data_IF_413651467802
#
_entry.id   IF_413651467802
#
_cell.length_a   1.000
_cell.length_b   1.000
_cell.length_c   1.000
_cell.angle_alpha   90.00
_cell.angle_beta   90.00
_cell.angle_gamma   90.00
#
_symmetry.space_group_name_H-M   'P 1'
#
loop_
_entity.id
_entity.type
_entity.pdbx_description
1 polymer ?
#
# COMPACT_ATOMS: atom_id res chain seq x y z
N UNK A 1 23.21 -24.76 0.99
CA UNK A 1 22.88 -23.68 1.65
C UNK A 1 23.00 -21.90 2.00
N UNK A 2 23.84 -21.70 0.98
CA UNK A 2 23.90 -20.26 1.30
C UNK A 2 22.81 -19.37 1.02
N UNK A 3 22.06 -19.76 -0.49
CA UNK A 3 21.08 -18.99 -0.13
C UNK A 3 19.56 -18.72 0.46
N UNK A 4 19.67 -19.85 1.85
CA UNK A 4 18.57 -19.91 2.55
C UNK A 4 19.54 -19.13 3.80
N UNK A 5 20.48 -18.35 3.90
CA UNK A 5 21.63 -17.63 5.24
C UNK A 5 21.32 -18.46 6.32
N UNK A 6 21.44 -19.70 6.59
CA UNK A 6 21.61 -20.45 7.29
C UNK A 6 22.75 -21.09 7.59
N UNK A 7 23.28 -20.94 8.94
CA UNK A 7 24.67 -21.42 9.38
C UNK A 7 24.51 -23.00 9.56
N UNK A 8 25.53 -23.42 8.52
CA UNK A 8 25.61 -25.25 9.09
C UNK A 8 25.10 -25.70 10.23
N UNK A 9 25.50 -25.11 11.52
CA UNK A 9 25.59 -25.43 12.79
C UNK A 9 23.92 -25.90 13.23
N UNK A 10 23.19 -24.58 12.26
CA UNK A 10 21.77 -24.91 12.81
C UNK A 10 20.59 -25.66 12.04
N UNK A 11 21.10 -26.51 11.03
CA UNK A 11 20.73 -27.07 9.97
C UNK A 11 20.42 -28.25 11.12
N UNK A 12 21.28 -28.73 11.28
CA UNK A 12 21.61 -30.36 12.53
C UNK A 12 20.23 -30.61 13.35
N UNK A 13 20.05 -28.83 13.61
CA UNK A 13 19.01 -28.61 14.75
C UNK A 13 17.78 -28.69 14.13
N UNK A 14 17.51 -28.50 12.76
CA UNK A 14 16.01 -28.23 12.30
C UNK A 14 15.48 -29.70 12.24
N UNK A 15 13.84 -29.59 12.42
CA UNK A 15 13.20 -30.89 12.44
C UNK A 15 12.68 -30.61 10.69
N UNK A 16 12.31 -31.70 9.81
CA UNK A 16 12.42 -31.75 8.48
C UNK A 16 10.92 -30.97 8.04
N UNK A 17 10.50 -30.84 9.03
CA UNK A 17 9.26 -29.74 9.01
C UNK A 17 9.04 -28.24 9.02
N UNK A 18 9.75 -27.93 10.30
CA UNK A 18 10.81 -26.53 10.30
C UNK A 18 11.71 -25.96 8.70
N UNK A 19 12.55 -26.98 8.70
CA UNK A 19 13.10 -26.63 6.96
C UNK A 19 12.48 -26.23 5.97
N UNK A 20 10.88 -27.12 5.84
CA UNK A 20 10.11 -27.09 4.64
C UNK A 20 9.20 -26.20 4.55
N UNK A 21 8.99 -25.60 5.98
CA UNK A 21 8.81 -24.04 6.05
C UNK A 21 9.42 -22.65 5.99
N UNK A 22 10.15 -22.96 5.84
CA UNK A 22 11.70 -22.18 5.78
C UNK A 22 12.12 -22.37 4.40
N UNK A 23 11.88 -23.33 3.97
CA UNK A 23 11.92 -23.52 2.33
C UNK A 23 10.55 -22.73 1.47
N UNK A 24 9.39 -22.82 2.04
CA UNK A 24 8.49 -22.03 1.29
C UNK A 24 8.11 -20.67 1.63
N UNK A 25 8.79 -20.28 2.89
CA UNK A 25 8.82 -18.67 2.89
C UNK A 25 10.22 -18.05 2.21
N UNK A 26 10.87 -18.42 1.62
CA UNK A 26 12.00 -17.97 0.60
C UNK A 26 11.62 -18.44 -0.74
N UNK A 27 10.90 -19.60 -1.02
CA UNK A 27 10.08 -20.11 -2.50
C UNK A 27 9.28 -18.58 -3.38
N UNK A 28 8.50 -17.88 -1.53
CA UNK A 28 7.31 -16.84 -1.86
C UNK A 28 8.35 -15.67 -1.15
N UNK A 29 9.21 -15.29 -0.67
CA UNK A 29 10.00 -13.80 -0.92
C UNK A 29 10.37 -13.81 -2.25
N UNK A 30 11.07 -15.29 -3.28
CA UNK A 30 11.29 -15.14 -3.95
C UNK A 30 10.52 -14.45 -5.49
N UNK A 31 8.75 -15.46 -5.39
CA UNK A 31 8.22 -15.22 -6.22
C UNK A 31 7.63 -13.45 -5.66
N UNK A 32 7.77 -13.28 -4.93
CA UNK A 32 7.03 -11.63 -4.98
C UNK A 32 7.82 -10.80 -5.05
N UNK A 33 9.41 -11.38 -4.80
CA UNK A 33 10.44 -10.18 -6.30
C UNK A 33 10.42 -10.51 -7.24
N UNK A 34 10.04 -11.40 -7.65
CA UNK A 34 9.64 -11.42 -9.39
C UNK A 34 8.38 -10.85 -9.82
N UNK A 35 7.62 -10.72 -9.24
CA UNK A 35 6.58 -10.02 -8.96
C UNK A 35 6.34 -8.30 -9.61
N UNK A 36 7.28 -7.61 -8.15
CA UNK A 36 8.02 -6.46 -7.90
C UNK A 36 8.71 -6.05 -9.39
N UNK A 37 9.60 -6.94 -9.31
CA UNK A 37 10.17 -6.44 -11.20
C UNK A 37 9.56 -6.51 -11.85
N UNK A 38 8.62 -7.85 -12.75
CA UNK A 38 8.04 -7.77 -13.90
C UNK A 38 6.88 -6.43 -13.48
N UNK A 39 6.25 -6.38 -12.68
CA UNK A 39 5.71 -5.07 -12.56
C UNK A 39 6.52 -3.30 -12.62
N UNK A 40 7.59 -3.44 -12.20
CA UNK A 40 8.13 -2.31 -12.05
C UNK A 40 8.54 -2.31 -13.81
N UNK A 41 9.25 -3.26 -14.44
CA UNK A 41 9.60 -3.33 -16.21
C UNK A 41 8.17 -3.15 -16.93
N UNK A 42 7.10 -3.67 -16.78
CA UNK A 42 5.67 -3.44 -17.37
C UNK A 42 6.01 -1.55 -17.01
N UNK A 43 5.18 -1.32 -15.53
CA UNK A 43 5.67 0.16 -15.55
C UNK A 43 6.30 1.57 -16.32
N UNK A 44 7.69 1.00 -16.50
CA UNK A 44 8.55 1.30 -17.30
C UNK A 44 8.18 1.48 -18.77
N UNK A 45 7.69 0.62 -19.24
CA UNK A 45 7.52 0.38 -20.68
C UNK A 45 6.05 1.25 -21.03
N UNK A 46 5.34 0.84 -20.15
CA UNK A 46 4.22 2.00 -19.83
C UNK A 46 4.24 3.46 -19.74
N UNK A 47 5.00 3.64 -19.52
CA UNK A 47 5.51 4.91 -19.44
C UNK A 47 6.39 5.45 -20.51
N UNK A 48 7.39 4.61 -21.17
CA UNK A 48 8.27 4.99 -22.28
C UNK A 48 7.27 5.23 -23.25
N UNK A 49 6.21 4.40 -23.64
CA UNK A 49 5.02 4.55 -24.94
C UNK A 49 4.03 5.67 -24.95
N UNK A 50 4.40 6.54 -23.53
CA UNK A 50 3.34 7.50 -23.19
C UNK A 50 4.16 8.75 -23.89
N UNK A 51 3.17 9.54 -25.36
CA UNK A 51 3.27 10.41 -26.06
C UNK A 51 3.14 11.81 -24.71
N UNK A 52 2.76 11.99 -24.12
CA UNK A 52 2.91 12.49 -22.95
C UNK A 52 3.52 12.24 -21.26
N UNK A 53 4.09 12.19 -20.93
CA UNK A 53 4.43 11.90 -19.20
C UNK A 53 4.14 12.54 -18.28
N UNK A 54 3.20 12.30 -17.36
CA UNK A 54 2.75 13.02 -16.17
C UNK A 54 3.60 13.11 -15.33
N UNK A 55 3.88 14.39 -14.72
CA UNK A 55 4.31 15.48 -13.59
C UNK A 55 4.59 13.99 -12.59
N UNK A 56 5.84 13.70 -12.18
CA UNK A 56 6.22 13.15 -11.22
C UNK A 56 5.85 13.67 -9.76
N UNK A 57 5.22 14.77 -9.97
CA UNK A 57 4.59 15.37 -8.29
C UNK A 57 2.94 14.58 -8.78
N UNK A 58 2.39 14.62 -9.84
CA UNK A 58 0.93 13.20 -9.87
C UNK A 58 1.16 12.50 -9.45
N UNK A 59 2.29 11.68 -10.07
CA UNK A 59 2.40 10.21 -9.58
C UNK A 59 2.54 10.21 -7.95
N UNK A 60 3.76 10.74 -7.11
CA UNK A 60 4.16 10.99 -6.28
C UNK A 60 2.51 10.83 -5.09
N UNK A 61 1.67 11.77 -5.70
CA UNK A 61 0.51 12.15 -4.99
C UNK A 61 -0.67 11.45 -4.79
N UNK A 62 -0.25 10.61 -5.77
CA UNK A 62 -1.46 9.37 -5.83
C UNK A 62 -0.67 7.71 -5.82
N UNK A 63 0.16 7.84 -5.43
CA UNK A 63 0.82 6.55 -4.70
C UNK A 63 0.87 6.43 -3.66
N UNK A 64 0.98 7.92 -2.65
CA UNK A 64 0.04 7.68 -1.59
C UNK A 64 -0.97 7.57 -1.18
N UNK A 65 -1.01 6.27 -0.48
CA UNK A 65 -2.36 5.72 0.39
C UNK A 65 -3.42 7.24 0.28
N UNK A 66 -4.02 7.60 -0.28
CA UNK A 66 -5.66 8.86 -0.38
C UNK A 66 -5.39 8.40 1.01
N UNK A 67 -4.91 9.69 1.80
CA UNK A 67 -5.51 9.78 3.13
C UNK A 67 -7.03 10.42 2.93
N UNK A 68 -7.79 9.30 3.27
CA UNK A 68 -8.94 9.69 3.06
C UNK A 68 -9.14 10.66 4.32
N UNK A 69 -9.23 12.01 3.83
CA UNK A 69 -9.57 12.98 4.29
C UNK A 69 -11.58 12.64 4.16
N UNK A 70 -11.58 12.04 5.45
CA UNK A 70 -13.41 12.27 5.52
C UNK A 70 -12.90 13.79 5.92
N UNK A 71 -13.49 14.39 4.45
CA UNK A 71 -14.45 16.00 4.68
C UNK A 71 -15.12 15.44 5.90
N UNK A 72 -14.63 15.09 7.07
CA UNK A 72 -15.72 15.31 8.08
C UNK A 72 -15.76 17.08 7.98
N UNK A 73 -17.27 17.43 7.17
CA UNK A 73 -17.67 18.55 6.89
C UNK A 73 -17.78 18.97 8.01
N UNK A 74 -16.87 20.68 8.70
CA UNK A 74 -16.67 21.39 9.21
C UNK A 74 -18.37 21.31 9.91
N UNK A 75 -18.74 21.38 11.48
CA UNK A 75 -19.45 21.59 12.11
C UNK A 75 -20.91 22.50 11.26
N UNK A 76 -20.34 23.59 10.80
CA UNK A 76 -20.88 24.79 10.16
C UNK A 76 -20.97 23.88 8.83
N UNK A 77 -20.68 23.41 7.76
CA UNK A 77 -21.10 22.93 6.53
C UNK A 77 -22.39 21.64 7.19
N UNK A 78 -21.72 21.33 8.16
CA UNK A 78 -23.19 20.26 8.60
C UNK A 78 -24.74 20.97 8.80
N UNK A 79 -24.09 22.67 9.41
CA UNK A 79 -25.42 23.23 10.08
C UNK A 79 -26.06 23.50 8.61
N UNK A 80 -25.49 24.13 7.70
CA UNK A 80 -25.95 24.99 6.31
C UNK A 80 -26.68 23.81 5.91
N UNK A 81 -26.39 22.83 5.96
CA UNK A 81 -26.95 21.52 5.16
C UNK A 81 -28.34 21.12 5.83
N UNK A 82 -28.39 21.19 6.88
CA UNK A 82 -29.50 20.72 8.10
C UNK A 82 -30.25 22.03 8.02
N UNK A 83 -29.54 23.65 7.70
CA UNK A 83 -30.83 24.44 7.92
C UNK A 83 -31.65 24.11 5.57
N UNK A 84 -30.61 23.47 5.46
CA UNK A 84 -31.44 23.91 3.82
C UNK A 84 -32.10 22.65 3.84
N UNK A 85 -32.30 21.66 4.80
CA UNK A 85 -33.31 20.63 4.99
C UNK A 85 -34.25 20.79 6.08
N UNK A 86 -34.63 22.07 6.42
CA UNK A 86 -35.76 22.29 7.45
C UNK A 86 -35.54 21.75 8.65
N UNK A 87 -34.10 21.02 9.30
CA UNK A 87 -33.86 20.79 10.04
C UNK A 87 -33.68 22.13 10.91
N UNK A 88 -34.05 22.00 12.64
CA UNK A 88 -33.48 23.00 13.79
C UNK A 88 -32.12 22.57 14.27
N UNK A 89 -31.29 23.07 14.08
CA UNK A 89 -30.04 23.58 14.62
C UNK A 89 -29.73 24.73 15.91
N UNK A 90 -28.91 24.28 16.56
CA UNK A 90 -28.81 24.87 17.91
C UNK A 90 -27.56 26.37 17.60
N UNK A 91 -28.20 27.13 17.80
CA UNK A 91 -27.25 28.47 17.30
C UNK A 91 -25.56 28.89 17.66
N UNK A 92 -25.94 28.19 19.07
CA UNK A 92 -24.68 28.34 19.68
C UNK A 92 -24.39 27.01 20.61
N UNK A 93 -22.87 26.59 20.98
CA UNK A 93 -22.07 25.62 21.51
C UNK A 93 -21.19 26.36 22.81
N UNK A 94 -21.26 26.17 23.75
CA UNK A 94 -20.73 27.00 24.81
C UNK A 94 -19.38 26.25 24.85
#
# INVERSE_FOLDING_TARGET
MKKLKLKPAMFWRLTPHELSAMLEGYAEEKAERRQELLYLAWHIEAFARQKRLPSLTKILKDSGMKQKTNSRLSTEQLMKIAQSKGLKVPTQWR
#
